data_IF_417288997164
#
_entry.id   IF_417288997164
#
_cell.length_a   1.000
_cell.length_b   1.000
_cell.length_c   1.000
_cell.angle_alpha   90.00
_cell.angle_beta   90.00
_cell.angle_gamma   90.00
#
_symmetry.space_group_name_H-M   'P 1'
#
loop_
_entity.id
_entity.type
_entity.pdbx_description
1 polymer ?
#
# COMPACT_ATOMS: atom_id res chain seq x y z
N UNK A 1 31.49 9.57 6.10
CA UNK A 1 30.09 10.16 5.19
C UNK A 1 31.11 11.01 4.20
N UNK A 2 30.89 11.46 3.07
CA UNK A 2 30.92 12.11 1.95
C UNK A 2 30.33 13.70 2.92
N UNK A 3 31.98 14.67 2.90
CA UNK A 3 30.54 16.09 3.24
C UNK A 3 30.36 16.44 1.97
N UNK A 4 29.49 17.56 2.00
CA UNK A 4 28.68 18.06 0.85
C UNK A 4 29.60 19.29 0.31
N UNK A 5 30.05 19.31 -0.44
CA UNK A 5 30.39 20.86 -0.99
C UNK A 5 29.07 21.68 -1.23
N UNK A 6 28.84 23.10 -1.05
CA UNK A 6 27.90 23.84 -0.61
C UNK A 6 26.95 23.93 -2.48
N UNK A 7 25.74 23.09 -2.22
CA UNK A 7 25.09 22.03 -3.53
C UNK A 7 24.21 23.63 -3.59
N UNK A 8 23.49 23.88 -4.43
CA UNK A 8 22.30 24.30 -5.10
C UNK A 8 21.89 23.74 -6.01
N UNK A 9 20.57 23.94 -5.83
CA UNK A 9 19.45 23.44 -7.11
C UNK A 9 18.08 23.87 -6.78
N UNK A 10 17.38 23.51 -8.08
CA UNK A 10 16.04 24.50 -7.77
C UNK A 10 15.46 23.83 -6.74
N UNK A 11 15.22 22.38 -6.95
CA UNK A 11 14.11 21.37 -5.86
C UNK A 11 15.19 20.93 -4.83
N UNK A 12 14.86 20.26 -3.76
CA UNK A 12 15.11 19.58 -3.08
C UNK A 12 13.92 18.71 -2.45
N UNK A 13 14.56 17.17 -2.75
CA UNK A 13 13.20 16.19 -2.71
C UNK A 13 13.56 15.83 -1.18
N UNK A 14 13.15 15.35 -0.02
CA UNK A 14 13.58 15.20 0.71
C UNK A 14 12.28 13.93 1.16
N UNK A 15 12.99 12.52 1.14
CA UNK A 15 12.67 11.23 0.78
C UNK A 15 12.25 10.11 -0.43
N UNK A 16 12.93 9.43 -0.33
CA UNK A 16 13.08 8.13 -1.67
C UNK A 16 12.20 7.44 -1.73
N UNK A 17 10.89 7.65 -0.90
CA UNK A 17 9.61 6.79 -0.78
C UNK A 17 8.96 6.99 -2.21
N UNK A 18 8.13 6.30 -2.86
CA UNK A 18 6.85 6.56 -3.94
C UNK A 18 6.61 7.76 -4.07
N UNK A 19 6.64 8.59 -3.18
CA UNK A 19 6.23 10.10 -3.34
C UNK A 19 7.11 10.89 -3.97
N UNK A 20 8.23 11.11 -3.09
CA UNK A 20 9.50 11.95 -3.65
C UNK A 20 9.89 11.16 -4.83
N UNK A 21 10.36 9.86 -5.40
CA UNK A 21 10.69 9.39 -6.46
C UNK A 21 9.54 9.96 -7.61
N UNK A 22 7.80 10.27 -7.45
CA UNK A 22 7.42 10.12 -8.71
C UNK A 22 6.77 11.76 -8.57
N UNK A 23 7.35 12.46 -7.32
CA UNK A 23 7.97 13.88 -8.07
C UNK A 23 8.91 14.51 -8.40
N UNK A 24 10.85 13.63 -8.40
CA UNK A 24 11.34 13.93 -8.83
C UNK A 24 11.37 13.36 -10.40
N UNK A 25 11.12 11.94 -10.97
CA UNK A 25 10.65 12.29 -12.05
C UNK A 25 9.80 13.03 -12.90
N UNK A 26 8.67 13.92 -12.16
CA UNK A 26 7.96 15.15 -13.22
C UNK A 26 8.88 16.24 -12.86
N UNK A 27 9.55 16.43 -11.78
CA UNK A 27 10.59 17.86 -11.74
C UNK A 27 12.08 17.49 -13.27
N UNK A 28 12.46 16.25 -13.10
CA UNK A 28 13.05 15.34 -14.16
C UNK A 28 12.99 16.27 -15.74
N UNK A 29 11.32 15.57 -15.63
CA UNK A 29 10.98 15.89 -17.07
C UNK A 29 10.86 17.31 -17.47
N UNK A 30 10.46 18.24 -16.71
CA UNK A 30 10.56 19.72 -16.84
C UNK A 30 12.14 20.32 -17.29
N UNK A 31 13.24 19.38 -16.97
CA UNK A 31 14.48 20.04 -17.06
C UNK A 31 14.65 20.90 -15.51
N UNK A 32 14.54 20.89 -14.97
CA UNK A 32 14.68 21.72 -13.62
C UNK A 32 15.81 20.73 -12.57
N UNK A 33 16.71 21.76 -12.44
CA UNK A 33 17.86 20.76 -11.75
C UNK A 33 17.46 20.87 -10.62
N UNK A 34 17.82 19.63 -9.86
CA UNK A 34 16.89 18.76 -8.39
C UNK A 34 17.99 17.88 -7.75
N UNK A 35 17.50 17.80 -6.33
CA UNK A 35 18.28 16.80 -5.66
C UNK A 35 17.46 16.25 -4.38
N UNK A 36 17.34 14.56 -4.98
CA UNK A 36 16.60 13.79 -3.66
C UNK A 36 17.37 13.27 -2.72
N UNK A 37 16.97 13.20 -1.63
CA UNK A 37 17.52 12.94 -0.19
C UNK A 37 17.19 11.77 0.44
N UNK A 38 17.61 10.61 0.63
CA UNK A 38 17.10 9.48 1.37
C UNK A 38 18.07 9.25 2.77
N UNK A 39 17.19 9.32 3.66
CA UNK A 39 17.29 9.07 5.12
C UNK A 39 18.73 7.58 4.73
N UNK A 40 17.84 6.34 4.32
CA UNK A 40 18.46 5.03 4.34
C UNK A 40 19.12 4.99 3.46
N UNK A 41 19.87 3.62 3.54
CA UNK A 41 20.86 3.14 2.45
C UNK A 41 20.17 3.05 1.18
N UNK A 42 18.85 2.79 0.78
CA UNK A 42 18.23 2.25 -0.05
C UNK A 42 16.78 3.66 -0.51
N UNK A 43 16.38 3.50 -1.34
CA UNK A 43 14.88 3.96 -2.01
C UNK A 43 14.20 2.96 -1.66
N UNK A 44 12.66 3.57 -1.76
CA UNK A 44 11.40 2.94 -1.67
C UNK A 44 10.79 2.80 -0.36
N UNK A 45 11.46 3.41 0.52
CA UNK A 45 10.59 3.63 2.17
C UNK A 45 9.74 2.63 2.55
N UNK A 46 8.11 2.81 2.38
CA UNK A 46 7.77 1.52 3.02
C UNK A 46 8.03 0.32 2.24
N UNK A 47 7.64 0.39 1.17
CA UNK A 47 7.88 -0.16 -0.49
C UNK A 47 9.47 -0.88 -0.46
N UNK A 48 9.33 -1.90 0.09
CA UNK A 48 10.63 -2.32 0.21
C UNK A 48 10.74 -4.16 0.18
N UNK A 49 11.67 -4.68 -0.05
CA UNK A 49 12.09 -6.24 -0.24
C UNK A 49 13.21 -6.32 0.31
N UNK A 50 13.46 -7.18 1.84
CA UNK A 50 14.95 -8.20 2.16
C UNK A 50 14.89 -9.30 1.51
N UNK A 51 16.32 -9.58 1.24
CA UNK A 51 16.39 -10.59 0.73
C UNK A 51 17.28 -11.97 2.06
N UNK A 52 16.72 -12.79 2.31
CA UNK A 52 17.25 -13.33 3.79
C UNK A 52 17.62 -14.88 3.13
N UNK A 53 18.44 -15.51 3.17
CA UNK A 53 18.67 -16.60 2.63
C UNK A 53 18.05 -17.67 1.74
N UNK A 54 17.67 -16.40 0.66
CA UNK A 54 17.22 -16.80 -0.96
C UNK A 54 15.19 -16.73 -0.89
N UNK A 55 14.95 -16.28 0.72
CA UNK A 55 13.51 -15.68 0.25
C UNK A 55 13.34 -14.21 -0.02
N UNK A 56 12.51 -14.23 -0.04
CA UNK A 56 11.78 -12.56 -0.51
C UNK A 56 11.01 -12.11 0.44
N UNK A 57 11.19 -11.37 0.94
CA UNK A 57 10.58 -10.66 2.17
C UNK A 57 9.90 -9.12 2.61
N UNK A 58 8.69 -9.05 1.78
CA UNK A 58 8.44 -7.60 1.67
C UNK A 58 8.43 -7.00 3.41
N UNK A 59 8.76 -5.96 3.35
CA UNK A 59 8.15 -5.46 4.52
C UNK A 59 6.51 -4.38 5.15
N UNK A 60 6.07 -5.97 5.11
CA UNK A 60 5.19 -6.52 5.68
C UNK A 60 4.04 -6.63 4.57
N UNK A 61 2.70 -7.42 4.46
CA UNK A 61 2.00 -7.90 2.91
C UNK A 61 1.82 -6.54 2.17
N UNK A 62 2.21 -6.39 1.11
CA UNK A 62 2.16 -5.83 0.26
C UNK A 62 1.70 -6.44 -1.36
N UNK A 63 0.82 -5.15 -1.60
CA UNK A 63 0.23 -6.01 -3.26
C UNK A 63 0.12 -4.51 -4.09
N UNK A 64 0.48 -4.86 -5.45
CA UNK A 64 -0.11 -3.75 -6.46
C UNK A 64 -1.04 -4.03 -7.10
N UNK A 65 -1.81 -3.40 -7.20
CA UNK A 65 -3.20 -3.21 -8.19
C UNK A 65 -2.64 -3.02 -9.78
N UNK A 66 -3.09 -2.99 -10.56
CA UNK A 66 -3.07 -2.50 -11.82
C UNK A 66 -3.94 -1.27 -12.59
N UNK A 67 -4.52 -1.68 -11.47
CA UNK A 67 -5.61 -0.49 -11.82
C UNK A 67 -5.15 1.01 -11.51
N UNK A 68 -4.17 1.17 -10.74
CA UNK A 68 -3.47 2.44 -9.83
C UNK A 68 -3.52 3.25 -11.12
N UNK A 69 -4.14 4.23 -11.72
CA UNK A 69 -3.95 5.29 -12.78
C UNK A 69 -2.27 6.05 -12.88
N UNK A 70 -1.91 5.88 -11.64
CA UNK A 70 -0.46 6.33 -11.84
C UNK A 70 0.61 5.22 -11.99
N UNK A 71 0.36 4.29 -11.64
CA UNK A 71 1.31 3.01 -11.95
C UNK A 71 2.31 3.00 -13.42
N UNK A 72 0.73 2.80 -14.81
CA UNK A 72 1.43 2.56 -15.72
C UNK A 72 1.80 4.06 -17.08
N UNK A 73 1.22 5.08 -16.06
CA UNK A 73 1.99 6.52 -16.32
C UNK A 73 3.65 6.82 -15.80
N UNK A 74 4.01 5.83 -14.73
CA UNK A 74 5.55 6.12 -14.47
C UNK A 74 6.52 4.80 -14.44
N UNK A 75 5.50 3.83 -14.68
CA UNK A 75 6.25 2.45 -15.06
C UNK A 75 5.28 1.42 -16.40
N UNK A 76 6.27 0.36 -16.76
CA UNK A 76 5.56 -0.62 -17.44
C UNK A 76 5.75 -1.66 -16.46
N UNK A 77 4.39 -2.11 -16.55
CA UNK A 77 3.79 -2.94 -15.77
C UNK A 77 4.46 -4.16 -16.53
N UNK A 78 4.57 -4.60 -17.56
CA UNK A 78 4.97 -5.27 -18.06
C UNK A 78 6.28 -5.67 -18.30
N UNK A 79 7.33 -4.81 -17.86
CA UNK A 79 8.55 -4.89 -17.21
C UNK A 79 8.89 -5.18 -15.61
N UNK A 80 7.99 -5.01 -14.94
CA UNK A 80 7.92 -5.39 -13.33
C UNK A 80 7.99 -6.62 -13.23
N UNK A 81 7.06 -8.49 -14.38
CA UNK A 81 7.35 -9.19 -14.29
C UNK A 81 6.33 -9.61 -13.00
N UNK A 82 4.92 -9.60 -13.60
CA UNK A 82 3.75 -9.41 -12.11
C UNK A 82 3.64 -10.80 -12.28
N UNK A 83 3.51 -11.15 -10.79
CA UNK A 83 3.06 -12.63 -10.64
C UNK A 83 1.25 -12.13 -9.64
N UNK A 84 0.19 -12.97 -10.31
CA UNK A 84 -1.29 -12.31 -9.92
C UNK A 84 -1.59 -13.35 -9.19
N UNK A 85 -2.31 -12.82 -8.18
CA UNK A 85 -3.43 -13.79 -7.01
C UNK A 85 -4.43 -13.75 -7.96
N UNK A 86 -5.40 -15.10 -7.31
CA UNK A 86 -6.80 -15.16 -7.91
C UNK A 86 -7.75 -14.44 -7.70
N UNK A 87 -8.36 -13.83 -8.16
CA UNK A 87 -9.49 -12.49 -8.47
C UNK A 87 -10.73 -12.75 -7.29
N UNK A 88 -10.70 -13.43 -5.91
CA UNK A 88 -11.08 -13.83 -4.48
C UNK A 88 -10.87 -14.18 -3.54
N UNK A 89 -11.54 -14.29 -2.63
CA UNK A 89 -10.91 -14.95 -0.96
C UNK A 89 -11.29 -16.56 -0.82
N UNK A 90 -10.22 -16.92 -0.05
CA UNK A 90 -10.93 -18.51 0.53
C UNK A 90 -11.57 -18.02 2.01
N UNK A 91 -12.49 -18.70 2.57
CA UNK A 91 -12.82 -18.25 3.96
C UNK A 91 -13.19 -19.11 5.04
N UNK A 92 -12.24 -19.56 5.88
CA UNK A 92 -12.13 -20.45 6.96
C UNK A 92 -13.40 -20.58 7.84
N UNK A 93 -14.29 -20.90 7.81
CA UNK A 93 -15.69 -21.34 9.21
C UNK A 93 -15.93 -22.56 9.34
N UNK A 94 -15.71 -22.49 10.73
CA UNK A 94 -15.33 -23.64 11.17
C UNK A 94 -14.28 -24.89 10.50
N UNK A 95 -14.85 -26.01 10.74
CA UNK A 95 -13.88 -27.28 9.09
C UNK A 95 -13.96 -26.91 7.92
N UNK A 96 -14.97 -25.95 7.66
CA UNK A 96 -15.38 -25.68 6.05
C UNK A 96 -14.38 -24.76 5.56
N UNK A 97 -13.94 -24.63 4.10
CA UNK A 97 -13.31 -23.97 3.83
C UNK A 97 -14.20 -23.68 2.52
N UNK A 98 -14.62 -21.83 2.05
CA UNK A 98 -15.56 -21.53 1.42
C UNK A 98 -14.56 -20.82 0.62
N UNK A 99 -15.49 -20.87 -1.02
CA UNK A 99 -14.28 -19.86 -1.60
C UNK A 99 -15.65 -18.70 -2.56
N UNK A 100 -14.84 -17.69 -2.20
CA UNK A 100 -15.42 -16.18 -3.13
C UNK A 100 -15.00 -15.73 -4.34
N UNK A 101 -15.05 -15.96 -5.44
CA UNK A 101 -14.19 -15.60 -6.62
C UNK A 101 -15.18 -14.40 -7.21
N UNK A 102 -14.78 -13.54 -8.33
CA UNK A 102 -15.07 -12.32 -8.78
C UNK A 102 -15.92 -13.10 -10.09
N UNK A 103 -16.97 -13.20 -10.30
CA UNK A 103 -17.43 -14.50 -11.32
C UNK A 103 -17.12 -13.07 -13.02
N UNK A 104 -16.87 -12.02 -12.82
CA UNK A 104 -16.69 -11.31 -13.83
C UNK A 104 -15.79 -11.59 -14.17
N UNK A 105 -14.71 -12.31 -13.75
CA UNK A 105 -13.22 -12.25 -14.03
C UNK A 105 -12.51 -13.75 -14.46
N UNK A 106 -13.59 -14.67 -13.66
CA UNK A 106 -13.41 -16.02 -13.61
C UNK A 106 -15.07 -16.72 -13.92
N UNK A 107 -15.60 -16.81 -14.85
CA UNK A 107 -16.99 -16.86 -15.08
C UNK A 107 -17.79 -18.36 -14.78
N UNK A 108 -16.39 -19.44 -14.83
CA UNK A 108 -16.14 -20.96 -14.22
C UNK A 108 -16.13 -20.82 -13.14
N UNK A 109 -15.85 -19.95 -12.06
CA UNK A 109 -16.09 -20.40 -10.90
C UNK A 109 -17.33 -19.86 -10.14
N UNK A 110 -18.54 -19.44 -11.01
CA UNK A 110 -19.80 -18.96 -10.52
C UNK A 110 -20.39 -20.19 -9.94
N UNK A 111 -20.50 -21.14 -10.61
CA UNK A 111 -21.49 -22.43 -9.44
C UNK A 111 -20.82 -22.20 -8.53
N UNK A 112 -19.71 -22.51 -8.09
CA UNK A 112 -18.99 -22.61 -6.49
C UNK A 112 -19.16 -21.33 -5.93
N UNK A 113 -18.96 -19.98 -6.19
CA UNK A 113 -19.25 -18.89 -5.49
C UNK A 113 -20.89 -18.64 -4.90
N UNK A 114 -21.71 -19.35 -5.75
CA UNK A 114 -23.28 -19.08 -5.27
C UNK A 114 -23.44 -20.20 -4.21
N UNK A 115 -22.69 -21.45 -4.08
CA UNK A 115 -23.15 -22.18 -3.18
C UNK A 115 -22.31 -22.38 -2.20
N UNK A 116 -21.41 -21.09 -2.32
CA UNK A 116 -20.26 -20.82 -0.53
C UNK A 116 -21.32 -20.57 0.42
N UNK A 117 -20.84 -21.30 1.65
CA UNK A 117 -21.36 -21.09 2.85
C UNK A 117 -21.45 -19.83 3.47
N UNK A 118 -20.77 -19.16 3.30
CA UNK A 118 -20.92 -17.39 4.00
C UNK A 118 -21.92 -16.67 3.00
N UNK A 119 -22.28 -15.49 4.10
CA UNK A 119 -23.14 -14.92 3.55
C UNK A 119 -24.50 -15.42 2.46
N UNK A 120 -25.36 -14.67 2.26
CA UNK A 120 -26.46 -15.31 1.55
C UNK A 120 -26.57 -14.87 0.00
N UNK A 121 -27.52 -15.70 -0.76
CA UNK A 121 -26.76 -15.21 -2.61
C UNK A 121 -27.50 -13.78 -2.57
N UNK A 122 -28.52 -13.11 -1.94
CA UNK A 122 -28.63 -11.46 -1.79
C UNK A 122 -27.51 -10.70 -1.20
N UNK A 123 -26.96 -11.15 -0.50
CA UNK A 123 -25.34 -10.58 -0.13
C UNK A 123 -24.46 -10.78 -1.47
N UNK A 124 -24.64 -11.92 -2.00
CA UNK A 124 -23.25 -11.79 -3.56
C UNK A 124 -23.93 -11.04 -4.46
N UNK A 125 -24.97 -10.73 -4.77
CA UNK A 125 -25.76 -9.94 -5.82
C UNK A 125 -25.53 -8.42 -5.59
N UNK A 126 -25.89 -8.11 -4.06
CA UNK A 126 -25.52 -6.47 -3.49
C UNK A 126 -24.39 -6.41 -3.73
N UNK A 127 -23.05 -7.40 -3.06
CA UNK A 127 -21.73 -6.94 -3.42
C UNK A 127 -21.15 -6.44 -4.61
N UNK A 128 -21.84 -7.42 -5.46
CA UNK A 128 -21.40 -7.10 -6.91
C UNK A 128 -22.04 -6.17 -7.88
N UNK A 129 -23.48 -5.87 -7.24
CA UNK A 129 -23.91 -4.72 -7.73
C UNK A 129 -23.50 -3.18 -7.52
N UNK A 130 -22.92 -3.24 -5.64
CA UNK A 130 -22.18 -2.38 -5.12
C UNK A 130 -20.16 -2.27 -6.11
N UNK A 131 -20.13 -3.18 -6.23
CA UNK A 131 -18.68 -3.29 -6.91
C UNK A 131 -18.68 -3.12 -8.28
N UNK A 132 -19.50 -3.25 -8.85
CA UNK A 132 -20.17 -2.68 -9.91
C UNK A 132 -20.25 -1.03 -10.19
N UNK A 133 -21.15 -0.86 -9.24
CA UNK A 133 -21.83 0.94 -8.89
C UNK A 133 -19.81 1.65 -9.17
N UNK A 134 -19.37 0.76 -8.18
CA UNK A 134 -17.98 1.82 -7.77
C UNK A 134 -16.96 1.67 -9.03
N UNK A 135 -17.12 -0.11 -9.89
CA UNK A 135 -16.46 0.46 -11.43
C UNK A 135 -16.46 1.41 -12.16
N UNK A 136 -17.76 1.64 -12.27
CA UNK A 136 -18.37 2.53 -13.17
C UNK A 136 -18.57 3.92 -13.17
N UNK A 137 -18.68 4.60 -11.90
CA UNK A 137 -18.71 5.64 -11.51
C UNK A 137 -17.41 6.39 -11.22
N UNK A 138 -17.14 7.76 -11.82
CA UNK A 138 -15.81 8.50 -11.80
C UNK A 138 -15.85 8.56 -10.68
N UNK A 139 -14.43 8.81 -10.01
CA UNK A 139 -13.56 9.45 -8.45
C UNK A 139 -14.57 10.11 -7.93
N UNK A 140 -15.12 11.26 -8.93
CA UNK A 140 -15.73 12.61 -8.51
C UNK A 140 -17.10 12.66 -8.01
N UNK A 141 -17.72 11.59 -8.42
CA UNK A 141 -18.89 10.80 -8.14
C UNK A 141 -18.95 10.91 -6.86
N UNK A 142 -18.06 9.41 -6.53
CA UNK A 142 -17.61 8.36 -5.45
C UNK A 142 -17.42 9.46 -4.71
N UNK A 143 -16.99 10.53 -4.65
CA UNK A 143 -16.16 11.64 -3.73
C UNK A 143 -17.03 12.57 -3.25
N UNK A 144 -17.98 13.02 -3.70
CA UNK A 144 -18.91 13.49 -3.78
C UNK A 144 -19.97 13.01 -3.06
N UNK A 145 -19.90 12.11 -2.55
CA UNK A 145 -21.29 11.17 -2.30
C UNK A 145 -21.46 11.34 -0.47
N UNK A 146 -22.51 11.48 0.38
CA UNK A 146 -22.54 12.06 1.70
C UNK A 146 -20.93 10.58 2.37
N UNK A 147 -20.19 11.34 3.22
CA UNK A 147 -19.38 10.42 3.78
C UNK A 147 -19.77 9.79 5.01
N UNK A 148 -19.19 8.13 5.16
CA UNK A 148 -20.06 8.11 6.25
C UNK A 148 -18.47 7.36 6.70
N UNK A 149 -18.62 6.22 7.61
CA UNK A 149 -17.65 4.96 8.08
C UNK A 149 -17.93 3.71 6.86
N UNK A 150 -16.62 3.08 6.36
CA UNK A 150 -16.89 2.05 5.52
C UNK A 150 -17.68 0.65 5.94
N UNK A 151 -17.88 0.28 7.22
CA UNK A 151 -19.00 0.01 8.01
C UNK A 151 -20.49 0.61 7.52
N UNK A 152 -20.82 1.36 7.99
CA UNK A 152 -22.18 2.35 7.48
C UNK A 152 -22.71 1.97 6.25
N UNK A 153 -21.26 2.47 5.13
CA UNK A 153 -21.78 2.09 3.86
C UNK A 153 -22.17 0.86 3.20
N UNK A 154 -21.17 -0.44 3.75
CA UNK A 154 -21.85 -1.69 3.35
C UNK A 154 -22.86 -1.96 4.21
N UNK A 155 -23.60 -1.51 5.29
CA UNK A 155 -24.55 -1.42 5.88
C UNK A 155 -25.86 -0.80 4.85
N UNK A 156 -25.91 0.24 4.16
CA UNK A 156 -26.53 0.91 3.65
C UNK A 156 -26.65 0.43 2.36
N UNK A 157 -25.58 -0.56 1.52
CA UNK A 157 -25.78 -1.15 0.56
C UNK A 157 -26.59 -2.37 1.05
N UNK A 158 -27.17 -2.37 1.94
CA UNK A 158 -28.16 -3.88 2.32
C UNK A 158 -27.42 -5.21 2.87
N UNK A 159 -25.85 -4.92 2.64
CA UNK A 159 -24.94 -6.26 3.69
C UNK A 159 -25.78 -6.65 4.65
N UNK A 160 -25.64 -7.94 4.78
CA UNK A 160 -26.16 -8.25 6.21
C UNK A 160 -25.45 -8.95 6.72
N UNK A 161 -25.47 -8.40 8.61
CA UNK A 161 -24.21 -8.36 9.11
C UNK A 161 -23.54 -9.52 8.68
N UNK A 162 -23.67 -10.80 8.70
CA UNK A 162 -23.09 -11.83 8.34
C UNK A 162 -21.90 -11.79 7.40
N UNK A 163 -22.55 -11.05 6.06
CA UNK A 163 -21.71 -11.00 5.09
C UNK A 163 -20.38 -10.07 5.54
N UNK A 164 -20.87 -9.19 5.92
CA UNK A 164 -19.96 -7.86 6.73
C UNK A 164 -18.90 -8.41 7.26
N UNK A 165 -19.10 -9.41 8.80
CA UNK A 165 -18.13 -9.76 9.68
C UNK A 165 -17.71 -11.14 8.99
N UNK A 166 -18.16 -11.90 8.63
CA UNK A 166 -17.61 -13.26 8.41
C UNK A 166 -16.42 -13.23 6.84
N UNK A 167 -16.82 -12.01 6.12
CA UNK A 167 -15.95 -12.07 4.56
C UNK A 167 -15.23 -10.85 4.72
N UNK A 168 -16.44 -9.41 5.13
CA UNK A 168 -15.48 -8.13 4.41
C UNK A 168 -14.93 -7.26 5.70
N UNK A 169 -15.30 -8.17 6.62
CA UNK A 169 -14.46 -7.36 7.30
C UNK A 169 -12.81 -7.74 8.26
N UNK A 170 -12.66 -9.31 8.25
CA UNK A 170 -11.50 -9.86 7.90
C UNK A 170 -10.61 -10.05 6.34
N UNK A 171 -11.40 -9.35 5.35
CA UNK A 171 -10.33 -8.23 4.15
C UNK A 171 -10.49 -7.16 4.01
N UNK A 172 -11.05 -6.27 4.70
CA UNK A 172 -11.19 -4.72 5.01
C UNK A 172 -10.27 -4.48 5.60
N UNK A 173 -10.23 -5.49 6.95
CA UNK A 173 -9.07 -5.01 8.00
C UNK A 173 -7.60 -4.99 7.84
N UNK A 174 -7.09 -6.01 6.83
CA UNK A 174 -6.25 -5.86 6.47
C UNK A 174 -5.59 -4.75 5.63
N UNK A 175 -6.64 -4.89 4.66
CA UNK A 175 -6.59 -3.11 3.04
C UNK A 175 -6.71 -2.06 4.28
N UNK A 176 -7.06 -2.18 5.19
CA UNK A 176 -6.78 -0.29 5.99
C UNK A 176 -6.17 -0.33 6.94
N UNK A 177 -5.85 -1.51 7.23
CA UNK A 177 -5.17 -1.96 8.81
C UNK A 177 -6.14 -1.31 9.83
N UNK A 178 -7.46 -1.26 9.91
CA UNK A 178 -8.48 -0.87 11.03
C UNK A 178 -9.80 -2.32 10.97
N UNK A 179 -10.05 -2.81 12.31
CA UNK A 179 -10.77 -3.46 12.33
C UNK A 179 -12.09 -3.14 12.63
N UNK A 180 -11.93 -1.98 13.33
CA UNK A 180 -13.35 -1.21 13.23
C UNK A 180 -14.28 -1.05 11.81
N UNK A 181 -13.69 -0.57 11.14
CA UNK A 181 -13.56 -0.45 9.74
C UNK A 181 -14.47 1.30 9.56
N UNK A 182 -13.77 1.94 10.98
CA UNK A 182 -14.13 3.47 10.96
C UNK A 182 -13.72 4.02 9.28
N UNK A 183 -12.79 3.49 8.66
CA UNK A 183 -12.36 4.35 7.46
C UNK A 183 -13.43 5.04 6.86
N UNK A 184 -13.04 5.76 5.78
CA UNK A 184 -13.97 6.50 5.51
C UNK A 184 -14.27 5.99 3.95
N UNK A 185 -15.59 6.20 3.82
CA UNK A 185 -16.17 5.46 3.16
C UNK A 185 -16.08 5.69 1.34
N UNK A 186 -15.20 6.58 1.38
CA UNK A 186 -14.53 7.46 0.29
C UNK A 186 -13.34 6.40 -0.12
N UNK A 187 -12.42 6.09 0.95
CA UNK A 187 -11.56 4.79 0.97
C UNK A 187 -12.19 3.94 0.43
N UNK A 188 -13.08 3.03 1.52
CA UNK A 188 -13.60 1.88 0.67
C UNK A 188 -14.28 2.14 -1.05
N UNK A 189 -14.94 3.12 -1.50
CA UNK A 189 -15.33 3.28 -2.69
C UNK A 189 -13.84 3.19 -3.61
N UNK A 190 -13.20 3.46 -3.37
CA UNK A 190 -11.86 4.32 -4.32
C UNK A 190 -10.97 2.83 -3.93
N UNK A 191 -11.14 2.12 -3.05
CA UNK A 191 -10.17 0.61 -2.84
C UNK A 191 -11.52 -0.56 -3.76
N UNK A 192 -12.48 -0.75 -3.55
CA UNK A 192 -13.85 -1.90 -3.99
C UNK A 192 -13.30 -1.11 -5.59
N UNK A 193 -13.47 0.60 -6.04
CA UNK A 193 -12.91 0.60 -7.38
C UNK A 193 -11.79 -0.30 -7.98
N UNK A 194 -10.86 0.14 -7.32
CA UNK A 194 -9.29 -0.67 -7.72
C UNK A 194 -9.53 -2.02 -8.17
N UNK A 195 -10.04 -2.84 -6.86
CA UNK A 195 -10.19 -3.96 -6.95
C UNK A 195 -11.23 -4.71 -8.07
N UNK A 196 -12.38 -4.07 -8.12
CA UNK A 196 -13.13 -4.30 -9.50
C UNK A 196 -12.32 -4.34 -11.25
N UNK A 197 -11.15 -3.27 -11.41
CA UNK A 197 -11.06 -3.01 -12.13
C UNK A 197 -9.68 -3.44 -12.54
N UNK A 198 -8.95 -3.74 -11.39
CA UNK A 198 -7.37 -4.38 -11.85
C UNK A 198 -7.31 -5.54 -11.03
N UNK A 199 -5.81 -6.20 -11.82
CA UNK A 199 -5.33 -7.04 -11.45
C UNK A 199 -4.39 -6.91 -9.89
N UNK A 200 -4.73 -7.82 -8.82
CA UNK A 200 -3.82 -8.29 -7.48
C UNK A 200 -2.47 -8.71 -8.20
N UNK A 201 -1.56 -8.30 -8.05
CA UNK A 201 -0.15 -9.11 -7.94
C UNK A 201 0.78 -8.90 -6.85
N UNK A 202 1.84 -9.20 -7.28
CA UNK A 202 3.50 -8.72 -6.68
C UNK A 202 4.42 -9.13 -7.90
N UNK A 203 5.74 -8.08 -7.85
CA UNK A 203 6.21 -8.37 -8.82
C UNK A 203 7.32 -9.68 -8.58
N UNK A 204 7.70 -10.42 -9.98
CA UNK A 204 8.53 -11.57 -9.45
C UNK A 204 9.72 -11.47 -8.34
N UNK A 205 10.45 -9.90 -8.66
CA UNK A 205 11.59 -9.81 -7.85
C UNK A 205 11.12 -8.60 -6.53
N UNK A 206 9.61 -9.42 -6.07
CA UNK A 206 9.65 -8.81 -4.87
C UNK A 206 8.81 -7.27 -4.97
N UNK A 207 8.41 -6.45 -4.05
CA UNK A 207 7.68 -5.24 -3.87
C UNK A 207 8.67 -4.03 -4.43
N UNK A 208 10.00 -4.18 -3.41
CA UNK A 208 11.12 -3.04 -3.89
C UNK A 208 11.20 -2.83 -5.48
N UNK A 209 11.32 -3.89 -6.34
CA UNK A 209 11.18 -3.63 -7.74
C UNK A 209 10.17 -2.55 -8.47
N UNK A 210 9.22 -1.70 -7.69
CA UNK A 210 8.36 -0.86 -8.03
C UNK A 210 9.21 0.19 -7.68
N UNK A 211 9.20 0.67 -6.69
CA UNK A 211 10.24 1.93 -6.46
C UNK A 211 11.71 1.89 -7.58
N UNK A 212 12.37 1.04 -7.76
CA UNK A 212 13.38 1.17 -8.57
C UNK A 212 12.62 1.00 -10.18
N UNK A 213 11.66 0.65 -10.08
CA UNK A 213 11.43 0.79 -11.69
C UNK A 213 10.73 2.24 -11.84
N UNK A 214 10.08 3.10 -10.96
CA UNK A 214 9.74 4.43 -11.01
C UNK A 214 11.12 4.67 -10.75
N UNK A 215 12.10 4.91 -10.25
CA UNK A 215 13.45 6.04 -9.99
C UNK A 215 14.56 5.29 -11.52
N UNK A 216 14.21 4.13 -12.28
CA UNK A 216 15.24 3.63 -13.38
C UNK A 216 15.32 4.60 -13.97
N UNK A 217 15.02 6.14 -15.09
CA UNK A 217 15.18 7.03 -15.77
C UNK A 217 15.41 8.03 -14.96
N UNK A 218 15.50 8.05 -13.89
CA UNK A 218 16.33 9.01 -13.05
C UNK A 218 17.87 9.26 -13.19
N UNK A 219 18.07 10.39 -13.15
CA UNK A 219 19.68 10.16 -13.20
C UNK A 219 20.39 9.92 -11.88
N UNK A 220 21.16 8.93 -11.28
CA UNK A 220 22.00 8.44 -11.19
C UNK A 220 22.33 9.06 -9.49
N UNK A 221 23.21 10.11 -9.76
CA UNK A 221 24.03 11.34 -8.80
C UNK A 221 22.64 12.22 -8.58
N UNK A 222 21.90 12.08 -8.95
CA UNK A 222 21.04 12.93 -8.23
C UNK A 222 19.90 12.46 -6.96
N UNK A 223 20.27 10.87 -6.84
CA UNK A 223 19.60 10.25 -5.66
C UNK A 223 20.45 10.14 -4.72
N UNK A 224 20.97 11.16 -3.73
CA UNK A 224 21.63 10.76 -2.70
C UNK A 224 21.02 9.83 -1.52
N UNK A 225 21.20 8.64 -1.46
CA UNK A 225 21.25 7.91 -0.35
C UNK A 225 22.24 8.30 0.79
N UNK A 226 21.34 7.44 2.07
CA UNK A 226 22.44 7.72 3.56
C UNK A 226 22.62 9.02 3.94
N UNK A 227 21.62 9.80 3.48
CA UNK A 227 21.52 11.30 3.92
C UNK A 227 20.48 11.87 4.31
N UNK A 228 20.82 12.03 5.73
CA UNK A 228 19.82 12.60 6.92
C UNK A 228 18.87 13.51 6.85
N UNK A 229 18.10 14.24 6.55
CA UNK A 229 18.06 15.67 6.62
C UNK A 229 17.30 15.99 8.05
N UNK A 230 18.02 16.87 8.73
CA UNK A 230 18.09 17.47 10.40
C UNK A 230 16.74 18.28 10.56
N UNK A 231 17.03 19.04 9.27
CA UNK A 231 16.06 20.51 9.58
C UNK A 231 15.62 20.85 8.01
N UNK A 232 14.00 21.85 7.31
CA UNK A 232 13.93 22.16 6.82
C UNK A 232 13.37 23.49 6.54
N UNK A 233 14.31 24.37 5.96
CA UNK A 233 13.75 26.25 5.86
C UNK A 233 13.55 26.34 4.66
N UNK A 234 12.87 27.52 4.63
CA UNK A 234 13.07 28.16 2.92
C UNK A 234 14.50 28.45 2.44
N UNK A 235 14.26 28.08 1.17
CA UNK A 235 15.72 27.84 0.73
C UNK A 235 16.80 27.08 1.35
N UNK A 236 16.85 26.44 2.31
CA UNK A 236 17.41 25.51 2.64
C UNK A 236 17.21 24.16 3.48
N UNK A 237 18.27 23.19 2.98
CA UNK A 237 17.91 21.73 3.79
C UNK A 237 19.29 21.58 4.05
N UNK A 238 18.98 21.65 5.29
CA UNK A 238 20.24 20.97 6.17
C UNK A 238 20.15 19.10 6.00
N UNK A 239 21.55 18.69 5.77
CA UNK A 239 21.44 17.02 6.40
C UNK A 239 22.39 16.80 7.25
N UNK A 240 22.68 15.59 7.85
CA UNK A 240 24.25 15.27 8.53
C UNK A 240 25.33 15.49 7.82
N UNK A 241 25.19 15.28 6.34
CA UNK A 241 26.78 15.61 5.29
C UNK A 241 26.52 16.84 4.92
N UNK A 242 25.53 17.96 5.05
CA UNK A 242 25.84 19.21 5.25
C UNK A 242 24.71 20.83 4.28
N UNK A 243 25.05 21.11 4.11
CA UNK A 243 23.48 22.21 3.88
C UNK A 243 23.36 21.96 2.25
N UNK A 244 22.08 22.14 1.92
CA UNK A 244 21.90 22.42 0.05
C UNK A 244 20.92 23.63 -0.10
N UNK A 245 21.21 24.41 -0.90
CA UNK A 245 20.46 25.46 -0.86
C UNK A 245 19.58 25.21 -2.26
N UNK A 246 18.20 25.95 -2.30
CA UNK A 246 17.23 25.43 -3.16
C UNK A 246 16.45 26.66 -3.20
N UNK A 247 15.64 26.49 -4.24
CA UNK A 247 14.32 27.51 -4.80
C UNK A 247 12.80 27.08 -3.71
N UNK A 248 12.97 25.74 -4.14
CA UNK A 248 11.89 24.44 -3.31
C UNK A 248 12.51 23.71 -2.93
N UNK A 249 11.58 23.09 -1.60
CA UNK A 249 12.03 21.59 -1.16
C UNK A 249 10.22 21.38 -1.08
N UNK A 250 10.05 19.64 -1.34
CA UNK A 250 9.57 18.55 -1.60
C UNK A 250 9.18 18.03 -0.16
N UNK A 251 9.24 18.09 1.07
CA UNK A 251 9.29 16.96 2.29
C UNK A 251 8.48 15.85 1.78
N UNK A 252 8.61 14.70 1.46
CA UNK A 252 8.05 13.38 0.82
C UNK A 252 8.52 12.07 1.97
N UNK A 253 8.18 12.35 2.94
CA UNK A 253 9.10 11.13 3.96
C UNK A 253 7.55 11.08 4.56
N UNK A 254 7.63 9.72 5.24
CA UNK A 254 7.02 9.48 6.10
C UNK A 254 6.11 10.69 6.91
N UNK A 255 4.64 10.70 7.46
CA UNK A 255 3.95 11.50 8.04
C UNK A 255 4.51 12.23 9.42
N UNK A 256 5.12 10.99 10.03
CA UNK A 256 5.73 12.00 11.30
C UNK A 256 7.23 12.33 11.13
N UNK A 257 7.83 12.18 10.43
CA UNK A 257 9.10 13.15 10.07
C UNK A 257 8.87 13.74 9.05
N UNK A 258 8.02 14.65 8.15
CA UNK A 258 7.05 15.19 7.75
C UNK A 258 6.66 16.68 8.74
N UNK A 259 6.31 15.99 9.87
CA UNK A 259 5.43 16.99 10.76
C UNK A 259 7.19 17.44 11.73
N UNK A 260 7.89 16.41 12.05
CA UNK A 260 9.19 16.98 12.68
C UNK A 260 9.81 17.82 11.82
N UNK A 261 10.07 17.96 10.38
CA UNK A 261 10.63 19.09 9.69
C UNK A 261 9.77 20.09 9.20
N UNK A 262 8.57 20.20 9.44
CA UNK A 262 7.47 20.90 9.29
C UNK A 262 6.21 20.98 10.32
N UNK A 263 7.05 21.87 11.61
CA UNK A 263 6.38 21.80 12.31
C UNK A 263 4.59 22.35 12.91
N UNK A 264 4.38 23.28 11.17
CA UNK A 264 2.87 23.71 10.91
C UNK A 264 2.13 22.38 10.71
N UNK A 265 2.88 21.53 10.05
CA UNK A 265 1.86 20.38 9.56
C UNK A 265 1.31 19.27 10.70
N UNK A 266 -0.03 18.75 10.88
CA UNK A 266 -0.63 18.29 11.47
C UNK A 266 -0.48 17.00 11.39
N UNK A 267 0.36 16.18 12.51
CA UNK A 267 0.68 14.92 12.40
C UNK A 267 -0.37 13.98 11.96
N UNK A 268 -0.74 13.40 10.97
CA UNK A 268 -2.01 12.42 11.24
C UNK A 268 -1.85 11.41 12.02
N UNK A 269 -2.97 10.67 12.31
CA UNK A 269 -3.01 9.20 13.03
C UNK A 269 -2.67 8.26 12.03
N UNK A 270 -1.80 6.66 12.29
CA UNK A 270 -1.22 6.21 11.31
C UNK A 270 -1.41 4.68 11.98
N UNK A 271 -2.50 3.74 11.33
CA UNK A 271 -2.54 2.60 11.75
C UNK A 271 -1.47 1.42 11.63
N UNK A 272 -1.23 0.93 12.33
CA UNK A 272 -0.07 -0.49 12.51
C UNK A 272 -0.86 -1.79 12.03
N UNK A 273 0.50 -2.19 11.33
CA UNK A 273 0.65 -3.78 11.07
C UNK A 273 1.15 -4.38 10.93
N UNK A 274 1.29 -5.87 11.52
CA UNK A 274 2.21 -6.99 12.23
C UNK A 274 2.23 -8.25 11.41
N UNK A 275 3.12 -8.37 9.85
CA UNK A 275 3.25 -9.61 9.05
C UNK A 275 4.27 -10.20 9.98
N UNK A 276 3.87 -11.90 9.63
CA UNK A 276 4.93 -13.31 10.20
C UNK A 276 4.79 -13.66 8.97
N UNK A 277 6.06 -13.96 9.00
CA UNK A 277 6.70 -14.85 7.50
C UNK A 277 7.25 -16.50 7.81
N UNK A 278 7.03 -17.32 7.38
CA UNK A 278 6.68 -18.43 8.05
C UNK A 278 7.35 -19.32 6.37
N UNK A 279 8.48 -20.61 6.53
CA UNK A 279 8.93 -21.27 5.48
C UNK A 279 8.12 -22.48 5.69
N UNK A 280 7.65 -23.11 4.79
CA UNK A 280 7.23 -24.73 4.67
C UNK A 280 8.37 -25.45 3.43
N UNK A 281 8.11 -27.04 3.91
CA UNK A 281 8.28 -27.53 2.54
C UNK A 281 7.58 -27.92 1.88
N UNK A 282 6.32 -27.89 1.97
CA UNK A 282 4.98 -28.34 1.47
C UNK A 282 3.97 -26.77 1.62
N UNK A 283 3.42 -26.40 0.63
CA UNK A 283 2.34 -25.37 0.67
C UNK A 283 1.12 -25.80 1.30
N UNK A 284 0.50 -25.29 2.61
CA UNK A 284 -0.59 -26.04 2.75
C UNK A 284 -2.20 -25.93 1.99
N UNK A 285 -1.77 -25.11 0.69
CA UNK A 285 -2.81 -25.29 -0.06
C UNK A 285 -2.31 -24.52 -1.17
N UNK A 286 -2.68 -25.47 -2.22
CA UNK A 286 -2.09 -25.29 -3.48
C UNK A 286 -2.74 -23.70 -4.65
N UNK A 287 -2.94 -22.90 -3.72
CA UNK A 287 -3.63 -21.50 -4.45
C UNK A 287 -3.27 -20.14 -4.43
N UNK A 288 -2.89 -19.63 -5.42
CA UNK A 288 -2.56 -18.18 -4.86
C UNK A 288 -3.90 -17.58 -4.50
N UNK A 289 -4.67 -17.45 -3.27
CA UNK A 289 -5.45 -17.14 -2.84
C UNK A 289 -5.83 -16.76 -1.35
N UNK A 290 -5.95 -15.31 -1.34
CA UNK A 290 -6.04 -15.08 -0.17
C UNK A 290 -6.94 -15.86 1.07
N UNK A 291 -6.43 -16.02 1.72
CA UNK A 291 -7.13 -17.16 3.33
C UNK A 291 -7.99 -15.69 4.43
N UNK A 292 -9.37 -15.89 4.68
CA UNK A 292 -9.87 -15.23 5.67
C UNK A 292 -10.09 -16.32 6.87
N UNK A 293 -10.39 -15.62 8.34
CA UNK A 293 -10.86 -15.74 9.21
C UNK A 293 -11.89 -15.56 9.20
N UNK A 294 -12.90 -16.58 9.02
CA UNK A 294 -14.36 -16.08 8.76
C UNK A 294 -15.16 -16.53 10.01
N UNK A 295 -14.59 -16.78 11.25
CA UNK A 295 -14.70 -17.35 12.88
C UNK A 295 -14.67 -15.72 13.86
N UNK A 296 -14.18 -14.88 13.04
CA UNK A 296 -14.21 -13.81 13.95
C UNK A 296 -13.27 -13.65 15.21
N UNK A 297 -12.07 -14.64 14.61
CA UNK A 297 -11.23 -14.21 15.86
C UNK A 297 -9.96 -13.14 15.95
N UNK A 298 -10.09 -12.52 15.35
CA UNK A 298 -9.57 -11.57 14.66
C UNK A 298 -7.91 -11.58 14.84
N UNK A 299 -7.31 -12.74 15.04
CA UNK A 299 -6.08 -13.09 15.55
C UNK A 299 -5.05 -12.25 14.26
N UNK A 300 -5.35 -13.42 13.58
CA UNK A 300 -5.01 -13.42 11.80
C UNK A 300 -6.11 -12.82 11.04
N UNK A 301 -6.18 -11.55 10.32
CA UNK A 301 -6.53 -10.52 9.44
C UNK A 301 -6.75 -11.64 7.63
N UNK A 302 -5.52 -12.07 7.68
CA UNK A 302 -5.54 -12.28 6.40
C UNK A 302 -4.17 -13.37 6.39
N UNK A 303 -4.19 -14.48 5.49
CA UNK A 303 -2.94 -15.10 4.92
C UNK A 303 -3.28 -15.67 4.11
N UNK A 304 -1.82 -15.87 3.11
CA UNK A 304 -1.72 -16.20 1.78
C UNK A 304 -0.33 -16.56 1.78
N UNK A 305 -0.37 -18.11 0.46
CA UNK A 305 0.89 -18.39 0.66
C UNK A 305 1.55 -17.96 -0.84
N UNK A 306 2.74 -17.10 -0.51
CA UNK A 306 3.28 -16.36 -1.29
C UNK A 306 3.68 -16.57 -2.75
N UNK A 307 4.26 -18.03 -2.27
CA UNK A 307 5.18 -18.83 -3.16
C UNK A 307 4.54 -19.35 -4.12
N UNK A 308 2.95 -19.66 -3.95
CA UNK A 308 1.88 -20.15 -5.12
C UNK A 308 1.50 -18.90 -5.99
N UNK A 309 1.81 -17.57 -5.63
CA UNK A 309 1.25 -16.94 -6.81
C UNK A 309 2.59 -16.20 -7.22
N UNK A 310 3.89 -16.40 -6.73
CA UNK A 310 5.01 -16.27 -7.02
C UNK A 310 6.46 -16.57 -6.37
N UNK A 311 6.57 -18.04 -7.45
CA UNK A 311 7.50 -19.09 -6.80
C UNK A 311 9.17 -18.54 -6.50
N UNK A 312 9.42 -17.27 -7.17
CA UNK A 312 10.53 -16.79 -6.65
C UNK A 312 10.95 -15.86 -5.53
N UNK A 313 9.73 -15.78 -4.12
CA UNK A 313 9.65 -15.82 -3.84
C UNK A 313 10.52 -16.49 -2.20
N UNK A 314 10.49 -17.51 -2.52
CA UNK A 314 10.62 -19.25 -2.17
C UNK A 314 11.70 -19.55 -2.51
N UNK A 315 12.82 -20.35 -1.65
CA UNK A 315 13.78 -21.47 -2.04
C UNK A 315 13.17 -22.42 -2.80
N UNK A 316 14.05 -23.47 -4.15
CA UNK A 316 13.23 -24.27 -4.48
C UNK A 316 13.25 -25.02 -3.64
N UNK A 317 11.27 -26.18 -4.27
CA UNK A 317 10.99 -27.03 -2.99
C UNK A 317 10.37 -26.25 -2.43
N UNK A 318 10.26 -25.17 -2.04
CA UNK A 318 10.39 -24.39 -0.41
C UNK A 318 8.67 -23.94 -0.93
N UNK A 319 8.10 -23.14 0.50
CA UNK A 319 6.93 -22.58 -0.02
C UNK A 319 7.12 -21.27 1.31
N UNK A 320 7.00 -20.21 0.97
CA UNK A 320 6.48 -18.73 2.17
C UNK A 320 5.04 -18.67 2.42
N UNK A 321 4.48 -18.28 3.47
CA UNK A 321 3.39 -17.97 3.95
C UNK A 321 3.42 -16.75 4.52
N UNK A 322 2.64 -15.83 4.16
CA UNK A 322 2.66 -14.61 4.94
C UNK A 322 1.16 -14.65 5.99
N UNK A 323 1.56 -14.24 6.86
CA UNK A 323 -0.03 -13.62 8.10
C UNK A 323 -0.01 -12.23 8.88
N UNK A 324 -0.66 -11.75 7.96
CA UNK A 324 -1.46 -10.50 8.75
C UNK A 324 -1.95 -10.30 9.70
N UNK A 325 -1.79 -9.86 10.63
CA UNK A 325 -2.62 -9.29 12.03
C UNK A 325 -2.41 -7.62 11.79
N UNK A 326 -3.64 -7.02 12.17
CA UNK A 326 -3.73 -5.31 12.66
C UNK A 326 -3.19 -5.05 13.76
N UNK A 327 -2.47 -3.95 13.72
CA UNK A 327 -1.67 -3.15 14.78
C UNK A 327 -0.34 -4.03 15.15
N UNK A 328 0.34 -2.64 16.06
CA UNK A 328 1.64 -3.24 16.03
C UNK A 328 1.94 -4.46 17.17
N UNK A 329 0.55 -5.38 17.62
CA UNK A 329 0.80 -6.26 18.74
C UNK A 329 -0.19 -7.05 18.27
N UNK A 330 -0.35 -8.22 18.31
CA UNK A 330 -1.18 -8.87 17.90
C UNK A 330 -2.38 -9.22 18.84
N UNK A 331 -4.15 -8.58 18.71
CA UNK A 331 -5.01 -8.76 20.09
C UNK A 331 -4.38 -9.62 21.15
N UNK A 332 -3.72 -9.32 22.39
CA UNK A 332 -3.20 -9.93 23.73
C UNK A 332 -1.65 -10.18 23.65
N UNK A 333 -0.76 -9.30 22.85
CA UNK A 333 0.36 -9.97 22.25
C UNK A 333 0.86 -11.27 22.03
N UNK A 334 -0.25 -11.69 20.90
CA UNK A 334 -0.07 -12.64 20.89
C UNK A 334 1.40 -13.48 19.52
N UNK A 335 2.14 -14.80 21.03
CA UNK A 335 3.26 -14.62 21.15
C UNK A 335 3.07 -15.87 19.41
N UNK A 336 4.42 -15.98 18.73
CA UNK A 336 4.20 -17.00 17.27
C UNK A 336 3.48 -18.04 17.83
N UNK A 337 3.75 -18.53 18.87
CA UNK A 337 2.65 -19.77 19.45
C UNK A 337 1.20 -19.93 19.15
N UNK A 338 0.33 -18.58 19.04
CA UNK A 338 -1.11 -18.17 19.04
C UNK A 338 -1.21 -18.12 17.62
N UNK A 339 0.15 -17.50 17.20
CA UNK A 339 0.13 -17.15 15.51
C UNK A 339 0.08 -18.45 14.85
N UNK A 340 1.12 -19.99 15.37
CA UNK A 340 0.54 -21.12 14.67
C UNK A 340 -0.70 -21.66 15.39
N UNK A 341 -1.06 -21.93 16.07
CA UNK A 341 -2.65 -22.47 16.45
C UNK A 341 -3.80 -21.82 15.61
N UNK A 342 -3.18 -20.54 15.37
CA UNK A 342 -4.63 -19.78 14.50
C UNK A 342 -4.29 -20.13 12.99
N UNK A 343 -3.21 -20.25 12.33
CA UNK A 343 -2.99 -20.52 11.13
C UNK A 343 -3.07 -21.98 11.03
N UNK A 344 -3.26 -23.04 11.64
CA UNK A 344 -3.16 -24.21 11.41
C UNK A 344 -4.47 -24.46 11.75
N UNK A 345 -5.44 -23.96 12.29
CA UNK A 345 -6.97 -23.88 12.47
C UNK A 345 -7.46 -23.39 10.92
N UNK A 346 -6.80 -22.28 10.45
CA UNK A 346 -7.09 -21.67 9.17
C UNK A 346 -7.15 -22.16 7.84
N UNK A 347 -5.69 -23.12 8.12
CA UNK A 347 -5.01 -24.00 6.34
C UNK A 347 -6.04 -25.55 6.58
N UNK A 348 -6.29 -25.77 7.72
CA UNK A 348 -6.35 -26.83 8.45
C UNK A 348 -5.52 -28.30 8.51
N UNK A 349 -4.46 -27.69 8.54
CA UNK A 349 -3.13 -28.43 8.77
C UNK A 349 -1.82 -28.26 9.91
N UNK A 350 -1.17 -29.34 9.84
CA UNK A 350 -0.30 -28.71 11.24
C UNK A 350 0.82 -27.68 10.83
N UNK A 351 1.22 -27.16 11.72
CA UNK A 351 2.44 -25.56 11.39
C UNK A 351 3.54 -25.83 12.04
N UNK A 352 3.66 -26.60 13.07
CA UNK A 352 4.38 -27.28 13.96
C UNK A 352 5.92 -27.57 13.10
N UNK A 353 5.91 -27.86 12.10
CA UNK A 353 7.76 -28.01 11.16
C UNK A 353 7.65 -26.88 10.21
N UNK A 354 6.74 -25.43 10.45
CA UNK A 354 6.96 -24.39 9.63
C UNK A 354 8.08 -23.47 9.97
N UNK A 355 9.43 -22.68 9.38
CA UNK A 355 9.98 -22.01 9.88
C UNK A 355 9.44 -20.50 10.18
N UNK A 356 9.75 -20.20 11.29
CA UNK A 356 9.51 -18.68 11.20
C UNK A 356 10.86 -18.26 10.92
N UNK A 357 10.48 -17.33 9.37
CA UNK A 357 11.38 -16.56 8.97
C UNK A 357 11.82 -14.96 9.83
N UNK A 358 10.96 -13.93 9.70
CA UNK A 358 10.75 -12.63 10.07
C UNK A 358 9.22 -12.33 10.66
N UNK A 359 9.44 -11.61 11.50
CA UNK A 359 7.84 -10.69 12.21
C UNK A 359 8.29 -9.54 11.70
N UNK A 360 7.73 -9.03 11.16
CA UNK A 360 7.85 -7.07 10.38
C UNK A 360 6.30 -6.47 10.77
N UNK A 361 7.19 -5.94 12.07
CA UNK A 361 6.07 -5.18 12.35
C UNK A 361 6.18 -3.47 11.65
N UNK A 362 5.04 -2.61 11.52
CA UNK A 362 5.52 -1.27 10.87
C UNK A 362 4.17 -1.22 11.79
N UNK A 363 4.23 0.46 13.00
CA UNK A 363 3.50 1.03 13.95
C UNK A 363 2.80 1.94 13.10
N UNK A 364 3.89 1.93 11.73
CA UNK A 364 3.39 3.75 10.88
C UNK A 364 3.16 2.97 9.51
N UNK A 365 2.06 1.99 9.33
CA UNK A 365 2.06 1.32 7.86
C UNK A 365 0.81 2.19 6.81
N UNK A 366 0.37 2.49 7.23
CA UNK A 366 -1.10 3.66 6.98
C UNK A 366 -1.17 5.21 7.69
N UNK A 367 -1.70 6.08 6.90
CA UNK A 367 -2.26 7.07 7.47
C UNK A 367 -4.26 6.31 7.98
N UNK A 368 -4.39 7.01 9.21
CA UNK A 368 -5.69 6.80 8.96
C UNK A 368 -6.41 7.81 8.34
N UNK A 369 -7.54 7.20 8.11
CA UNK A 369 -8.41 7.84 7.00
C UNK A 369 -9.62 7.71 7.78
N UNK A 370 -9.89 8.13 8.83
CA UNK A 370 -11.20 8.33 9.65
C UNK A 370 -12.26 9.19 9.25
N UNK A 371 -13.47 8.87 9.82
CA UNK A 371 -14.35 10.14 9.56
C UNK A 371 -14.63 11.18 10.42
N UNK A 372 -14.33 12.52 10.19
CA UNK A 372 -14.59 13.30 8.84
C UNK A 372 -12.96 13.05 8.13
N UNK A 373 -13.04 12.63 7.17
CA UNK A 373 -11.68 12.84 6.26
C UNK A 373 -11.77 13.93 5.37
N UNK A 374 -13.13 14.25 4.98
CA UNK A 374 -12.99 15.35 3.73
C UNK A 374 -12.63 15.03 2.21
N UNK A 375 -12.15 15.99 2.03
CA UNK A 375 -11.11 15.95 0.84
C UNK A 375 -9.54 15.17 0.82
N UNK A 376 -9.85 13.53 0.29
CA UNK A 376 -8.75 13.03 -0.22
C UNK A 376 -7.46 13.59 -0.31
N UNK A 377 -7.64 14.17 -1.80
CA UNK A 377 -6.55 15.37 -2.12
C UNK A 377 -6.68 16.57 -1.26
N UNK A 378 -5.80 16.84 -0.02
CA UNK A 378 -5.23 17.59 0.49
C UNK A 378 -4.26 18.73 0.25
N UNK A 379 -4.17 20.20 0.57
CA UNK A 379 -3.18 21.28 0.32
C UNK A 379 -1.97 20.07 0.20
N UNK A 380 -1.14 20.82 -0.62
CA UNK A 380 0.44 20.36 -0.66
C UNK A 380 1.21 21.42 -1.10
N UNK A 381 1.31 22.81 -1.29
CA UNK A 381 1.75 23.91 -1.20
C UNK A 381 1.39 24.46 0.48
N UNK A 382 2.73 24.87 1.34
CA UNK A 382 2.71 25.37 2.59
C UNK A 382 3.18 26.94 2.58
N UNK A 383 3.31 27.20 1.42
CA UNK A 383 4.09 28.64 1.20
C UNK A 383 5.64 28.66 1.48
N UNK A 384 6.33 30.14 0.97
CA UNK A 384 7.60 30.58 1.61
C UNK A 384 8.66 29.25 0.23
N UNK A 385 8.38 28.61 -0.29
CA UNK A 385 8.99 27.39 -1.29
C UNK A 385 8.73 26.13 -0.43
N UNK A 386 7.90 26.08 -0.17
CA UNK A 386 8.16 24.62 0.90
C UNK A 386 6.83 23.84 0.73
N UNK A 387 6.85 22.40 0.18
CA UNK A 387 5.70 21.70 -0.24
C UNK A 387 5.40 20.21 0.90
N UNK A 388 4.57 19.75 0.69
CA UNK A 388 4.91 18.38 1.41
C UNK A 388 3.70 17.56 0.62
N UNK A 389 4.18 15.90 0.06
CA UNK A 389 3.97 14.73 -0.44
C UNK A 389 3.89 13.47 -0.04
N UNK A 390 3.02 12.86 0.29
CA UNK A 390 2.80 11.90 0.62
C UNK A 390 1.19 10.78 0.74
N UNK A 391 0.77 9.71 0.65
CA UNK A 391 -0.35 8.93 1.18
C UNK A 391 -1.57 9.56 1.68
N UNK A 392 -0.72 10.30 2.61
CA UNK A 392 -1.88 11.31 3.60
C UNK A 392 -1.98 12.67 3.07
N UNK A 393 -1.36 12.98 2.13
CA UNK A 393 -2.16 14.19 1.17
C UNK A 393 -2.48 13.37 -0.16
N UNK A 394 -3.20 12.53 0.18
CA UNK A 394 -3.94 11.93 -1.24
C UNK A 394 -4.31 10.66 -0.10
N UNK A 395 -5.32 9.68 -0.84
CA UNK A 395 -5.57 8.25 0.19
C UNK A 395 -4.37 7.38 0.48
N UNK A 396 -4.69 6.50 1.37
CA UNK A 396 -3.64 6.29 1.72
C UNK A 396 -3.03 4.68 0.84
N UNK A 397 -2.54 4.63 0.29
CA UNK A 397 -1.88 4.12 -0.53
C UNK A 397 -0.82 4.02 -1.51
N UNK A 398 -0.51 2.89 -2.15
CA UNK A 398 0.66 2.95 -3.19
C UNK A 398 0.41 4.12 -4.16
N UNK A 399 -1.02 4.12 -4.63
CA UNK A 399 -1.48 4.91 -5.35
C UNK A 399 -1.70 6.43 -5.41
N UNK A 400 -1.76 6.67 -4.09
CA UNK A 400 -1.94 8.03 -3.24
C UNK A 400 -0.43 8.95 -2.96
N UNK A 401 0.17 8.10 -2.72
CA UNK A 401 2.16 8.10 -2.44
C UNK A 401 2.35 8.76 -4.19
N UNK A 402 1.96 8.04 -5.07
CA UNK A 402 2.48 8.78 -6.50
C UNK A 402 1.62 9.55 -7.23
N UNK A 403 0.70 9.50 -6.81
CA UNK A 403 -0.39 10.80 -7.35
C UNK A 403 0.23 12.10 -6.01
N UNK A 404 0.03 12.02 -4.94
CA UNK A 404 0.77 12.85 -4.58
C UNK A 404 1.77 13.45 -4.84
N UNK A 405 2.67 13.05 -5.03
CA UNK A 405 4.61 13.58 -5.02
C UNK A 405 4.10 14.07 -6.41
N UNK A 406 3.58 13.58 -7.67
CA UNK A 406 3.05 13.94 -9.22
C UNK A 406 2.26 15.23 -8.68
N UNK A 407 1.35 15.16 -8.38
CA UNK A 407 0.47 16.83 -8.24
C UNK A 407 1.43 17.82 -7.06
N UNK A 408 2.77 17.74 -6.30
CA UNK A 408 3.54 18.49 -5.52
C UNK A 408 4.06 18.95 -6.13
N UNK A 409 4.80 17.90 -7.31
CA UNK A 409 5.77 18.58 -8.20
C UNK A 409 5.49 19.34 -9.00
N UNK A 410 3.97 19.30 -9.49
CA UNK A 410 3.78 20.44 -10.75
C UNK A 410 3.13 21.61 -9.77
N UNK A 411 2.89 21.61 -8.94
CA UNK A 411 2.48 22.72 -7.71
C UNK A 411 4.16 23.63 -7.49
N UNK A 412 5.44 22.48 -7.50
CA UNK A 412 6.39 23.37 -7.35
C UNK A 412 6.43 24.04 -8.88
N UNK A 413 6.75 23.35 -9.95
CA UNK A 413 7.10 24.04 -11.09
C UNK A 413 6.49 24.96 -11.64
N UNK A 414 5.71 25.29 -11.31
CA UNK A 414 4.15 26.23 -11.39
C UNK A 414 4.80 27.24 -10.71
N UNK A 415 5.13 27.23 -9.31
CA UNK A 415 5.61 27.94 -8.31
C UNK A 415 7.08 28.93 -8.99
N UNK A 416 8.00 27.83 -9.50
CA UNK A 416 8.97 28.40 -10.38
C UNK A 416 9.00 29.03 -11.80
N UNK A 417 7.96 29.09 -12.11
CA UNK A 417 7.95 29.42 -13.38
C UNK A 417 8.19 28.32 -14.71
N UNK A 418 8.05 27.63 -14.38
CA UNK A 418 8.83 26.33 -14.74
C UNK A 418 7.69 25.57 -16.25
N UNK A 419 6.66 26.12 -16.05
CA UNK A 419 5.40 25.26 -16.78
C UNK A 419 5.09 25.87 -17.99
N UNK A 420 5.91 27.15 -18.36
CA UNK A 420 5.24 27.86 -19.61
C UNK A 420 6.06 27.30 -20.75
N UNK A 421 6.33 25.89 -21.10
CA UNK A 421 6.38 25.52 -22.40
C UNK A 421 5.13 24.85 -23.09
N UNK A 422 4.90 24.62 -24.42
CA UNK A 422 3.90 23.78 -24.98
C UNK A 422 3.73 22.80 -24.44
N UNK A 423 1.95 21.93 -24.25
CA UNK A 423 2.23 20.80 -24.26
C UNK A 423 2.69 20.02 -25.19
N UNK A 424 3.89 19.14 -25.03
CA UNK A 424 4.45 18.28 -26.17
C UNK A 424 3.70 17.91 -27.13
N UNK A 425 3.33 18.00 -27.91
CA UNK A 425 2.43 17.06 -28.96
C UNK A 425 2.45 15.76 -28.99
#
# INVERSE_FOLDING_TARGET
MPVLQPVSVDVVIVGGGLAGLAAARRVDRAGVNWLLVEAADRIGGRVATDMVDGWRLDRGFQVLNTAYPRVPALVDIAALDMRYFTPGVLVRRGPALHRLENPLRDPGSTPKTLTAGVGTLADRLKFAALATRYATLSPARLLDAPETTAQEALRRAGLSHRMIEEVLRPFLSGVFADRALDTSSHVLAMVLRSFARGRIGVPANGMAALPVAVAGPLPYPQLLVGARTVSVARGMVVTDGGEIRCRAVIVATDPATAATLLPSLPRPDMRGLTTYYFGADRAPIDEPTLLLDGDRREIVANTVVMSNAAPEYAPAGKSLIAASSVGVSAPSGASEAVIRVELSRMYGVPTDDWDLLTVVTLPQALPAANVPQGNLRKQVALGDGLFVAGDHRDSPSIQGALASGWRTAGEVLTSLGALAGPPAA
#
